data_IF_288158379525
#
_entry.id   IF_288158379525
#
_cell.length_a   1.000
_cell.length_b   1.000
_cell.length_c   1.000
_cell.angle_alpha   90.00
_cell.angle_beta   90.00
_cell.angle_gamma   90.00
#
_symmetry.space_group_name_H-M   'P 1'
#
loop_
_entity.id
_entity.type
_entity.pdbx_description
1 polymer ?
#
# COMPACT_ATOMS: atom_id res chain seq x y z
N UNK A 1 -4.47 6.32 -14.60
CA UNK A 1 -4.60 6.42 -13.44
C UNK A 1 -3.84 6.75 -12.85
N UNK A 2 -2.14 6.19 -12.56
CA UNK A 2 -1.31 7.11 -12.01
C UNK A 2 -0.06 6.80 -12.88
N UNK A 3 0.60 8.37 -13.64
CA UNK A 3 2.20 7.74 -13.89
C UNK A 3 3.10 8.76 -13.12
N UNK A 4 3.98 8.60 -13.20
CA UNK A 4 5.29 8.99 -12.19
C UNK A 4 5.90 9.05 -13.34
N UNK A 5 7.16 10.03 -13.79
CA UNK A 5 8.13 10.32 -14.51
C UNK A 5 9.31 10.97 -14.17
N UNK A 6 10.09 10.41 -14.45
CA UNK A 6 11.80 10.77 -13.63
C UNK A 6 11.76 11.39 -12.29
N UNK A 7 11.35 10.56 -11.25
CA UNK A 7 11.14 10.99 -10.00
C UNK A 7 11.92 10.51 -9.36
N UNK A 8 12.63 12.20 -8.84
CA UNK A 8 13.97 12.00 -7.92
C UNK A 8 13.94 12.60 -6.65
N UNK A 9 14.24 12.00 -5.64
CA UNK A 9 14.55 12.63 -4.04
C UNK A 9 15.82 12.61 -3.49
N UNK A 10 16.51 13.63 -2.57
CA UNK A 10 17.53 14.01 -2.67
C UNK A 10 17.52 14.71 -1.12
N UNK A 11 18.28 13.90 -0.16
CA UNK A 11 18.69 14.41 1.12
C UNK A 11 19.82 15.25 1.65
N UNK A 12 20.44 16.17 1.34
CA UNK A 12 21.28 16.88 1.35
C UNK A 12 22.47 16.19 0.46
N UNK A 13 23.25 15.23 0.48
CA UNK A 13 24.14 14.32 -0.53
C UNK A 13 23.47 13.29 -1.07
N UNK A 14 22.67 12.59 -0.36
CA UNK A 14 22.20 11.29 -0.62
C UNK A 14 21.05 11.61 -1.76
N UNK A 15 21.11 10.85 -2.29
CA UNK A 15 20.00 10.25 -2.80
C UNK A 15 19.00 9.53 -2.89
N UNK A 16 18.03 9.29 -2.24
CA UNK A 16 17.16 8.18 -2.18
C UNK A 16 16.19 7.80 -2.87
N UNK A 17 16.00 8.62 -3.93
CA UNK A 17 14.72 7.75 -5.03
C UNK A 17 15.61 8.81 -6.95
N UNK A 18 16.39 7.94 -7.65
CA UNK A 18 16.73 8.35 -8.66
C UNK A 18 16.24 8.34 -9.90
N UNK A 19 15.63 9.12 -10.60
CA UNK A 19 15.19 9.32 -12.01
C UNK A 19 13.94 7.72 -12.29
N UNK A 20 12.78 7.76 -11.13
CA UNK A 20 12.15 6.28 -11.41
C UNK A 20 11.30 6.71 -12.16
N UNK A 21 10.51 6.14 -12.94
CA UNK A 21 9.24 6.55 -13.48
C UNK A 21 8.86 4.78 -13.57
N UNK A 22 7.25 4.99 -13.54
CA UNK A 22 6.18 3.79 -14.26
C UNK A 22 4.79 4.35 -14.01
N UNK A 23 3.51 3.40 -14.67
CA UNK A 23 2.55 4.29 -14.37
C UNK A 23 1.99 2.90 -13.60
N UNK A 24 0.30 3.09 -13.28
CA UNK A 24 -0.64 2.23 -12.56
C UNK A 24 -1.76 2.52 -13.27
N UNK A 25 -2.08 1.60 -14.00
CA UNK A 25 -3.28 1.40 -14.96
C UNK A 25 -4.74 1.45 -13.59
N UNK A 26 -5.71 1.41 -13.88
CA UNK A 26 -7.07 1.46 -13.07
C UNK A 26 -7.66 0.21 -12.78
N UNK A 27 -7.87 -0.35 -11.75
CA UNK A 27 -8.15 -1.82 -10.95
C UNK A 27 -6.89 -2.47 -11.16
N UNK A 28 -5.87 -2.08 -11.01
CA UNK A 28 -4.42 -2.98 -10.87
C UNK A 28 -3.90 -2.56 -10.01
N UNK A 29 -3.82 -4.52 -9.41
CA UNK A 29 -2.73 -4.42 -7.88
C UNK A 29 -1.24 -4.01 -8.65
N UNK A 30 0.06 -3.31 -8.30
CA UNK A 30 1.17 -3.23 -8.54
C UNK A 30 2.07 -3.26 -7.55
N UNK A 31 2.72 -4.72 -6.84
CA UNK A 31 3.51 -4.52 -5.83
C UNK A 31 4.66 -3.94 -6.12
N UNK A 32 5.16 -3.03 -5.09
CA UNK A 32 6.36 -2.68 -5.02
C UNK A 32 7.15 -3.53 -3.86
N UNK A 33 8.36 -3.77 -4.69
CA UNK A 33 9.49 -4.19 -3.47
C UNK A 33 10.74 -4.12 -3.69
N UNK A 34 11.90 -4.70 -2.80
CA UNK A 34 13.36 -4.11 -2.99
C UNK A 34 13.55 -4.76 -1.35
N UNK A 35 15.04 -4.27 -1.30
CA UNK A 35 15.49 -4.14 0.03
C UNK A 35 15.55 -2.83 0.60
N UNK A 36 15.71 -3.21 2.51
CA UNK A 36 15.62 -2.15 2.83
C UNK A 36 16.56 -1.09 2.82
N UNK A 37 16.23 0.34 2.63
CA UNK A 37 16.15 1.30 2.04
C UNK A 37 16.44 1.46 0.73
N UNK A 38 15.71 0.81 -0.37
CA UNK A 38 15.68 0.79 -1.46
C UNK A 38 14.70 2.06 -2.22
N UNK A 39 14.32 2.55 -1.77
CA UNK A 39 13.27 3.93 -1.57
C UNK A 39 11.85 3.71 -1.83
N UNK A 40 11.56 2.87 -1.59
CA UNK A 40 9.93 2.39 -1.38
C UNK A 40 9.04 3.56 -0.31
N UNK A 41 9.25 3.62 0.71
CA UNK A 41 8.61 4.37 1.51
C UNK A 41 8.57 6.37 1.01
N UNK A 42 10.00 6.26 0.40
CA UNK A 42 10.04 7.40 0.28
C UNK A 42 9.27 7.96 -1.21
N UNK A 43 9.02 7.17 -1.91
CA UNK A 43 8.04 7.30 -3.03
C UNK A 43 6.72 7.21 -2.55
N UNK A 44 6.18 6.23 -1.44
CA UNK A 44 4.99 6.39 -0.78
C UNK A 44 4.62 8.18 -0.21
N UNK A 45 5.84 8.47 0.35
CA UNK A 45 5.45 9.17 1.13
C UNK A 45 5.44 10.82 -0.08
N UNK A 46 6.10 10.53 -1.24
CA UNK A 46 6.40 11.47 -2.24
C UNK A 46 4.88 11.41 -3.30
N UNK A 47 4.17 10.33 -3.29
CA UNK A 47 2.32 10.10 -3.83
C UNK A 47 1.35 10.64 -2.68
N UNK A 48 1.50 10.13 -1.51
CA UNK A 48 0.75 10.88 -0.64
C UNK A 48 1.00 12.46 0.25
N UNK A 49 1.91 12.99 -0.66
CA UNK A 49 2.34 14.65 -0.50
C UNK A 49 2.95 14.65 1.15
N UNK A 50 3.46 13.48 1.91
CA UNK A 50 4.28 14.23 3.01
C UNK A 50 6.07 14.40 2.80
N UNK A 51 6.12 14.29 1.48
CA UNK A 51 7.50 14.79 0.77
C UNK A 51 7.23 15.04 -0.69
N UNK A 52 8.04 16.29 -0.97
CA UNK A 52 7.87 16.97 -1.78
C UNK A 52 9.07 16.64 -3.01
N UNK A 53 9.01 16.02 -4.05
CA UNK A 53 10.46 15.24 -5.35
C UNK A 53 11.10 16.59 -5.14
N UNK A 54 12.46 16.12 -5.16
CA UNK A 54 13.11 16.88 -5.91
C UNK A 54 12.90 17.50 -7.44
N UNK A 55 12.58 16.25 -8.02
CA UNK A 55 12.54 15.96 -9.23
C UNK A 55 11.97 15.70 -10.18
N UNK A 56 11.05 15.66 -10.94
CA UNK A 56 9.93 14.74 -12.00
C UNK A 56 8.97 14.79 -11.41
N UNK A 57 7.42 14.29 -12.06
CA UNK A 57 5.93 14.49 -11.92
C UNK A 57 5.71 13.37 -11.45
N UNK A 58 4.42 13.86 -11.08
CA UNK A 58 3.18 12.80 -10.47
C UNK A 58 1.65 12.84 -10.84
N UNK A 59 1.33 12.50 -11.95
CA UNK A 59 0.09 12.57 -12.73
C UNK A 59 -1.12 11.79 -11.99
N UNK A 60 -2.20 12.23 -11.32
CA UNK A 60 -3.45 11.20 -10.82
C UNK A 60 -4.44 11.89 -11.70
N UNK A 61 -4.95 10.18 -12.38
CA UNK A 61 -6.03 10.92 -12.84
C UNK A 61 -6.12 12.47 -13.69
N UNK A 62 -4.94 12.35 -14.37
CA UNK A 62 -4.65 13.78 -15.20
C UNK A 62 -4.28 14.94 -14.34
N UNK A 63 -4.34 15.18 -13.18
CA UNK A 63 -4.10 16.15 -12.70
C UNK A 63 -2.62 15.74 -11.77
N UNK A 64 -1.90 16.94 -11.99
CA UNK A 64 -0.06 17.07 -11.36
C UNK A 64 -0.40 17.19 -9.96
N UNK A 65 0.04 15.92 -8.95
CA UNK A 65 -0.07 16.25 -7.50
C UNK A 65 1.24 15.97 -7.06
N UNK A 66 2.39 16.57 -7.35
CA UNK A 66 4.06 16.53 -7.00
C UNK A 66 3.86 17.76 -5.80
N UNK A 67 4.19 17.58 -4.83
CA UNK A 67 4.55 18.84 -3.58
C UNK A 67 2.74 19.36 -3.57
N UNK A 68 2.09 18.49 -4.04
CA UNK A 68 0.32 18.83 -3.18
C UNK A 68 0.01 18.53 -2.02
N UNK A 69 -0.19 19.14 -0.69
CA UNK A 69 -0.27 18.50 0.32
C UNK A 69 -1.11 17.47 0.35
N UNK A 70 -1.11 16.89 2.16
CA UNK A 70 -1.72 15.28 2.25
C UNK A 70 -2.83 15.15 2.16
N UNK A 71 -3.62 16.29 2.87
CA UNK A 71 -5.18 16.58 3.22
C UNK A 71 -5.70 16.53 1.52
N UNK A 72 -5.21 17.64 1.17
CA UNK A 72 -5.78 17.58 -0.97
C UNK A 72 -5.34 16.27 -1.75
N UNK A 73 -4.70 15.62 -1.81
CA UNK A 73 -4.37 14.25 -1.91
C UNK A 73 -5.36 13.23 -1.55
N UNK A 74 -5.45 13.50 0.03
CA UNK A 74 -6.48 12.21 0.39
C UNK A 74 -7.53 12.72 -0.27
N UNK A 75 -8.53 13.91 0.08
CA UNK A 75 -9.70 13.85 -1.20
C UNK A 75 -9.87 14.32 -2.46
N UNK A 76 -8.72 14.09 -2.72
CA UNK A 76 -8.31 13.89 -4.31
C UNK A 76 -8.39 12.47 -4.61
N UNK A 77 -8.47 11.50 -4.08
CA UNK A 77 -8.81 9.74 -3.67
C UNK A 77 -7.52 9.46 -3.69
N UNK A 78 -6.73 9.88 -3.10
CA UNK A 78 -5.45 8.74 -2.48
C UNK A 78 -6.07 8.29 -1.58
N UNK A 79 -5.52 7.05 -0.88
CA UNK A 79 -5.91 6.71 0.36
C UNK A 79 -4.56 5.95 0.71
N UNK A 80 -4.12 5.75 2.09
CA UNK A 80 -2.84 5.45 2.37
C UNK A 80 -2.96 4.94 3.84
N UNK A 81 -2.48 3.38 3.69
CA UNK A 81 -2.16 2.67 5.44
C UNK A 81 -0.99 2.86 5.66
N UNK A 82 -0.49 3.00 7.37
CA UNK A 82 0.61 3.10 7.88
C UNK A 82 0.90 1.56 8.36
N UNK A 83 2.38 2.10 7.92
CA UNK A 83 2.88 0.47 8.61
C UNK A 83 3.32 -0.23 10.11
N UNK A 84 2.96 1.15 11.28
CA UNK A 84 3.05 1.60 12.04
C UNK A 84 1.46 1.93 12.94
N UNK A 85 0.30 1.28 12.80
CA UNK A 85 -0.95 1.59 12.96
C UNK A 85 -0.93 2.98 14.29
N UNK A 86 -1.81 3.85 13.68
CA UNK A 86 -1.88 5.09 14.74
C UNK A 86 -3.76 5.30 14.96
N UNK A 87 -4.00 4.38 15.77
CA UNK A 87 -5.43 5.08 16.36
C UNK A 87 -5.78 6.08 16.91
N UNK A 88 -6.71 6.78 17.49
CA UNK A 88 -7.08 7.58 18.07
C UNK A 88 -7.67 6.85 19.14
N UNK A 89 -6.59 6.41 20.71
CA UNK A 89 -7.13 5.67 21.46
C UNK A 89 -8.59 6.09 22.09
N UNK A 90 -8.70 7.90 22.64
CA UNK A 90 -9.96 8.26 22.96
C UNK A 90 -11.40 8.31 21.95
N UNK A 91 -10.99 7.47 20.92
CA UNK A 91 -12.34 7.01 20.21
C UNK A 91 -12.39 5.67 19.97
N UNK A 92 -13.45 5.21 19.82
CA UNK A 92 -13.87 3.86 19.48
C UNK A 92 -13.37 3.42 18.11
N UNK A 93 -13.67 2.06 18.19
CA UNK A 93 -13.31 1.97 16.61
C UNK A 93 -13.94 2.67 15.38
N UNK A 94 -15.24 2.41 15.66
CA UNK A 94 -16.18 3.05 14.55
C UNK A 94 -15.73 4.32 14.55
N UNK A 95 -15.95 5.48 15.52
CA UNK A 95 -15.26 6.86 15.18
C UNK A 95 -13.67 7.20 14.84
N UNK A 96 -13.20 6.11 14.81
CA UNK A 96 -11.45 5.86 14.00
C UNK A 96 -12.20 6.22 12.88
N UNK A 97 -12.76 5.39 12.20
CA UNK A 97 -12.83 5.06 10.56
C UNK A 97 -13.89 5.94 10.17
N UNK A 98 -14.75 6.66 10.97
CA UNK A 98 -16.01 8.06 10.58
C UNK A 98 -15.42 8.88 10.63
N UNK A 99 -14.34 9.06 11.26
CA UNK A 99 -13.30 10.36 11.28
C UNK A 99 -12.14 10.41 10.51
N UNK A 100 -11.80 9.33 9.76
CA UNK A 100 -11.37 9.59 8.02
C UNK A 100 -12.65 9.74 6.72
N UNK A 101 -13.19 8.88 7.17
CA UNK A 101 -14.09 9.40 6.01
C UNK A 101 -14.95 10.46 5.98
N UNK A 102 -15.05 11.66 7.27
CA UNK A 102 -15.41 12.93 7.19
C UNK A 102 -14.87 13.82 6.83
N UNK A 103 -13.34 13.62 6.66
CA UNK A 103 -12.65 14.37 6.39
C UNK A 103 -11.93 14.00 5.07
N UNK A 104 -11.79 12.67 4.68
CA UNK A 104 -11.26 12.40 3.35
C UNK A 104 -12.23 12.42 1.93
N UNK A 105 -13.58 12.13 2.18
CA UNK A 105 -14.64 12.68 1.20
C UNK A 105 -14.97 13.70 0.32
N UNK A 106 -13.96 15.07 1.60
CA UNK A 106 -14.35 16.13 1.14
C UNK A 106 -16.30 17.28 1.47
N UNK A 107 -16.84 16.29 1.76
CA UNK A 107 -18.26 16.30 1.79
C UNK A 107 -18.30 17.24 3.12
N UNK A 108 -18.27 16.93 4.10
CA UNK A 108 -17.69 17.05 5.75
C UNK A 108 -19.24 16.88 5.79
N UNK A 109 -20.54 15.47 5.46
CA UNK A 109 -21.23 14.95 6.04
C UNK A 109 -21.24 13.85 7.01
N UNK A 110 -21.79 14.33 8.15
CA UNK A 110 -21.49 13.20 9.48
C UNK A 110 -22.28 11.63 8.88
N UNK A 111 -23.81 11.68 8.34
CA UNK A 111 -24.25 10.82 7.95
C UNK A 111 -23.56 9.69 6.71
N UNK A 112 -22.85 10.60 5.64
CA UNK A 112 -21.97 9.91 4.65
C UNK A 112 -20.78 9.49 5.71
N UNK A 113 -20.28 9.66 6.53
CA UNK A 113 -18.80 8.95 6.91
C UNK A 113 -19.15 8.15 7.62
N UNK A 114 -20.62 8.14 8.44
CA UNK A 114 -20.85 6.78 9.12
C UNK A 114 -21.24 5.83 8.48
N UNK A 115 -22.10 6.04 6.86
CA UNK A 115 -22.35 5.01 6.06
C UNK A 115 -21.21 4.59 5.60
N UNK A 116 -19.36 4.89 5.36
CA UNK A 116 -18.51 4.93 4.69
C UNK A 116 -18.26 4.02 5.57
N UNK A 117 -17.81 4.31 7.14
CA UNK A 117 -17.03 3.55 8.28
C UNK A 117 -17.76 1.89 8.58
N UNK A 118 -19.27 1.78 8.36
CA UNK A 118 -20.22 0.94 8.22
C UNK A 118 -19.50 -0.02 7.09
N UNK A 119 -19.15 0.67 5.78
CA UNK A 119 -19.01 -0.25 5.02
C UNK A 119 -17.52 -0.66 5.17
N UNK A 120 -16.39 0.05 5.43
CA UNK A 120 -15.21 0.19 5.32
C UNK A 120 -15.01 -0.63 6.57
N UNK A 121 -15.32 -0.95 7.94
CA UNK A 121 -15.51 -2.10 8.71
C UNK A 121 -16.26 -3.30 8.41
N UNK A 122 -17.14 -3.45 7.64
CA UNK A 122 -17.62 -4.48 7.26
C UNK A 122 -16.46 -5.47 6.36
N UNK A 123 -15.79 -4.42 5.57
CA UNK A 123 -14.89 -4.95 4.31
C UNK A 123 -13.82 -5.88 4.79
N UNK A 124 -12.95 -5.07 6.13
CA UNK A 124 -12.09 -5.68 6.45
C UNK A 124 -12.42 -6.80 7.73
N UNK A 125 -13.58 -7.01 8.21
CA UNK A 125 -14.10 -8.05 9.02
C UNK A 125 -13.93 -7.53 10.28
N UNK A 126 -14.24 -5.97 10.70
CA UNK A 126 -13.87 -5.49 12.49
C UNK A 126 -15.67 -4.97 12.60
N UNK A 127 -15.49 -5.25 13.58
CA UNK A 127 -17.06 -4.80 14.40
C UNK A 127 -17.22 -3.40 13.98
N UNK A 128 -18.78 -3.35 13.66
CA UNK A 128 -19.10 -1.80 13.43
C UNK A 128 -19.70 -1.40 14.58
N UNK A 129 -19.62 -2.04 16.02
CA UNK A 129 -20.36 -1.53 16.86
C UNK A 129 -19.52 0.02 17.55
N UNK A 130 -20.60 0.46 17.71
CA UNK A 130 -20.39 1.88 17.99
C UNK A 130 -19.72 2.20 19.74
N UNK A 131 -19.80 1.35 20.51
CA UNK A 131 -18.85 1.69 21.73
C UNK A 131 -17.94 0.41 21.67
N UNK A 132 -17.34 -0.49 20.82
CA UNK A 132 -15.99 -1.09 20.56
C UNK A 132 -14.90 -0.12 21.15
N UNK A 133 -14.19 -0.42 21.99
CA UNK A 133 -12.66 -0.05 22.30
C UNK A 133 -11.59 0.12 21.36
N UNK A 134 -10.64 0.43 20.61
CA UNK A 134 -9.44 0.30 20.26
C UNK A 134 -8.63 -0.74 20.88
N UNK A 135 -8.37 -0.50 22.74
CA UNK A 135 -7.61 -0.83 23.20
C UNK A 135 -7.65 -2.78 23.58
N UNK A 136 -8.86 -3.48 22.91
CA UNK A 136 -8.82 -4.46 23.16
C UNK A 136 -8.41 -5.13 21.61
N UNK A 137 -8.43 -3.99 20.46
CA UNK A 137 -7.65 -4.53 19.05
C UNK A 137 -5.86 -5.31 19.41
N UNK A 138 -6.04 -6.72 19.21
CA UNK A 138 -4.42 -6.97 18.89
C UNK A 138 -3.78 -6.58 17.59
N UNK A 139 -2.36 -6.87 17.64
CA UNK A 139 -2.09 -6.27 16.04
C UNK A 139 -2.47 -6.38 14.80
N UNK A 140 -2.91 -7.73 14.41
CA UNK A 140 -3.57 -7.80 13.15
C UNK A 140 -5.39 -6.71 13.14
N UNK A 141 -6.05 -6.79 14.33
CA UNK A 141 -6.85 -5.86 14.51
C UNK A 141 -6.53 -4.17 14.37
N UNK A 142 -5.64 -4.00 14.61
CA UNK A 142 -4.74 -2.33 14.42
C UNK A 142 -4.32 -2.09 13.05
N UNK A 143 -4.20 -3.28 12.37
CA UNK A 143 -3.73 -3.21 10.43
C UNK A 143 -5.13 -2.52 9.86
N UNK A 144 -5.99 -3.85 10.27
CA UNK A 144 -7.49 -3.87 9.90
C UNK A 144 -8.01 -2.33 10.18
N UNK A 145 -8.05 -1.81 11.18
CA UNK A 145 -8.20 -0.66 11.41
C UNK A 145 -7.75 0.71 10.54
N UNK A 146 -6.58 0.55 10.46
CA UNK A 146 -5.56 1.41 9.20
C UNK A 146 -6.14 1.55 8.09
N UNK A 147 -6.70 -0.21 7.68
CA UNK A 147 -6.94 -0.16 6.26
C UNK A 147 -8.22 0.20 6.19
N UNK A 148 -9.15 -0.18 7.48
CA UNK A 148 -10.15 0.87 7.26
C UNK A 148 -10.47 1.71 7.08
N UNK A 149 -9.54 2.92 8.07
CA UNK A 149 -9.54 4.26 7.72
C UNK A 149 -9.21 4.70 6.35
N UNK A 150 -8.37 4.11 5.50
CA UNK A 150 -7.83 4.28 4.47
C UNK A 150 -9.17 4.20 3.40
N UNK A 151 -9.73 3.25 3.44
CA UNK A 151 -11.27 2.96 2.61
C UNK A 151 -12.19 3.80 2.99
N UNK A 152 -12.53 4.47 4.43
CA UNK A 152 -13.58 5.51 4.51
C UNK A 152 -13.13 6.49 4.05
N UNK A 153 -11.88 7.04 3.16
CA UNK A 153 -11.85 8.28 2.74
C UNK A 153 -12.23 7.86 1.30
N UNK A 154 -12.64 6.76 0.85
CA UNK A 154 -13.35 6.51 -0.77
C UNK A 154 -12.37 6.59 -1.38
N UNK A 155 -10.89 6.32 -1.49
CA UNK A 155 -9.73 6.47 -2.68
C UNK A 155 -10.32 5.36 -4.44
N UNK A 156 -9.53 5.76 -4.96
CA UNK A 156 -9.43 5.34 -6.20
C UNK A 156 -8.61 4.52 -6.43
N UNK A 157 -7.03 5.20 -5.85
CA UNK A 157 -6.16 4.33 -5.19
C UNK A 157 -6.00 4.24 -4.07
N UNK A 158 -5.27 2.96 -3.62
CA UNK A 158 -4.78 2.93 -2.44
C UNK A 158 -2.98 2.68 -2.06
N UNK A 159 -2.52 2.99 -1.41
CA UNK A 159 -0.79 3.10 -1.30
C UNK A 159 -0.97 1.92 0.63
N UNK A 160 -1.03 0.70 0.09
CA UNK A 160 -1.27 0.26 0.59
C UNK A 160 0.56 -0.60 1.77
N UNK A 161 0.68 0.20 2.85
CA UNK A 161 2.29 0.10 3.00
C UNK A 161 2.55 -1.00 4.12
N UNK A 162 3.39 -2.04 3.90
CA UNK A 162 4.01 -3.23 4.56
C UNK A 162 2.56 -3.43 5.72
N UNK A 163 1.37 -3.41 5.25
CA UNK A 163 -0.05 -3.29 5.62
C UNK A 163 -0.08 -5.23 6.60
N UNK A 164 0.80 -6.13 5.83
CA UNK A 164 0.77 -7.67 6.11
C UNK A 164 2.09 -7.95 7.34
N UNK A 165 3.04 -7.44 7.42
CA UNK A 165 4.27 -7.55 8.32
C UNK A 165 3.66 -7.82 9.76
N UNK A 166 4.25 -8.90 10.48
CA UNK A 166 4.41 -9.29 11.93
C UNK A 166 2.73 -10.46 11.74
N UNK A 167 1.89 -10.86 10.58
CA UNK A 167 0.76 -11.63 11.07
C UNK A 167 1.69 -13.09 10.60
N UNK A 168 1.23 -13.98 11.28
CA UNK A 168 0.98 -15.72 10.75
C UNK A 168 1.17 -15.82 9.02
N UNK A 169 1.23 -16.75 8.58
CA UNK A 169 0.92 -17.14 7.15
C UNK A 169 -0.35 -17.19 6.89
N UNK A 170 -1.45 -17.32 7.97
CA UNK A 170 -2.67 -17.88 7.62
C UNK A 170 -3.27 -16.45 7.52
N UNK A 171 -2.84 -15.46 8.87
CA UNK A 171 -3.67 -14.13 8.32
C UNK A 171 -3.00 -12.87 6.91
N UNK A 172 -1.56 -13.64 6.79
CA UNK A 172 -0.84 -12.85 5.66
C UNK A 172 -1.87 -13.20 4.29
N UNK A 173 -2.60 -14.64 3.95
CA UNK A 173 -3.55 -15.28 3.08
C UNK A 173 -4.56 -14.38 3.18
N UNK A 174 -5.39 -14.48 4.17
CA UNK A 174 -6.44 -13.68 4.74
C UNK A 174 -6.14 -12.34 4.10
N UNK A 175 -5.22 -11.90 4.36
CA UNK A 175 -5.30 -9.70 4.00
C UNK A 175 -4.92 -10.00 2.69
N UNK A 176 -4.17 -10.98 2.00
CA UNK A 176 -4.21 -10.85 0.71
C UNK A 176 -5.75 -10.94 -0.11
N UNK A 177 -6.10 -11.94 0.64
CA UNK A 177 -7.60 -12.33 -0.20
C UNK A 177 -8.51 -10.86 0.11
N UNK A 178 -8.49 -10.39 1.06
CA UNK A 178 -8.84 -8.66 1.74
C UNK A 178 -8.56 -8.13 0.45
N UNK A 179 -7.10 -7.86 0.24
CA UNK A 179 -6.83 -6.71 -1.33
C UNK A 179 -7.45 -6.92 -2.26
N UNK A 180 -7.37 -8.38 -3.08
CA UNK A 180 -8.16 -8.50 -3.90
C UNK A 180 -9.64 -8.10 -4.22
N UNK A 181 -10.19 -8.44 -3.19
CA UNK A 181 -11.76 -8.35 -2.79
C UNK A 181 -11.79 -6.84 -2.67
N UNK A 182 -11.37 -5.53 -1.97
CA UNK A 182 -11.17 -4.53 -2.15
C UNK A 182 -11.12 -4.08 -3.38
N UNK A 183 -9.96 -4.72 -3.89
CA UNK A 183 -9.95 -4.29 -5.76
C UNK A 183 -11.30 -4.65 -6.81
N UNK A 184 -11.68 -6.06 -6.51
CA UNK A 184 -12.86 -6.91 -7.20
C UNK A 184 -14.12 -6.11 -6.54
N UNK A 185 -14.21 -5.76 -5.88
CA UNK A 185 -15.68 -5.25 -5.02
C UNK A 185 -15.68 -4.06 -4.90
N UNK A 186 -15.06 -2.84 -4.96
CA UNK A 186 -14.90 -1.19 -5.06
C UNK A 186 -13.98 -0.75 -5.99
N UNK A 187 -13.60 -1.41 -6.83
CA UNK A 187 -13.14 -0.97 -8.25
C UNK A 187 -11.29 -0.09 -7.81
N UNK A 188 -10.87 -0.50 -6.95
CA UNK A 188 -9.57 0.19 -6.27
C UNK A 188 -8.60 0.03 -6.75
N UNK A 189 -7.71 1.08 -7.34
CA UNK A 189 -6.44 0.65 -7.72
C UNK A 189 -5.62 0.62 -6.37
N UNK A 190 -4.56 -0.31 -6.30
CA UNK A 190 -3.58 -0.62 -5.33
C UNK A 190 -1.96 -0.42 -5.51
N UNK A 191 -1.34 0.45 -4.93
CA UNK A 191 -0.24 -0.14 -4.93
C UNK A 191 0.25 -0.40 -3.19
N UNK A 192 1.38 -2.09 -3.49
CA UNK A 192 1.40 -2.66 -2.43
C UNK A 192 2.54 -2.80 -2.55
N UNK A 193 3.02 -2.56 -0.68
CA UNK A 193 4.48 -2.55 -0.42
C UNK A 193 4.59 -3.69 0.35
N UNK A 194 4.95 -4.85 -0.10
CA UNK A 194 5.53 -5.54 0.99
C UNK A 194 6.63 -6.29 0.68
N UNK A 195 7.07 -6.84 1.78
CA UNK A 195 9.12 -7.42 2.03
C UNK A 195 8.62 -9.64 2.04
N UNK A 196 7.26 -9.85 2.03
CA UNK A 196 7.09 -11.39 1.94
C UNK A 196 6.48 -11.21 0.77
N UNK A 197 7.54 -11.80 -0.08
CA UNK A 197 7.39 -12.38 -1.60
C UNK A 197 6.33 -13.39 -2.20
N UNK A 198 6.04 -14.10 -1.55
CA UNK A 198 5.17 -15.52 -1.31
C UNK A 198 4.09 -14.92 -1.39
N UNK A 199 3.84 -14.27 -0.69
CA UNK A 199 2.40 -13.40 -0.51
C UNK A 199 1.76 -12.78 -2.30
N UNK A 200 2.96 -11.53 -1.53
CA UNK A 200 2.71 -11.39 -2.83
C UNK A 200 2.51 -11.02 -4.11
N UNK A 201 3.47 -11.76 -4.25
CA UNK A 201 3.59 -12.63 -5.85
C UNK A 201 1.95 -13.14 -6.52
N UNK A 202 1.48 -13.52 -5.74
CA UNK A 202 -0.11 -14.68 -5.77
C UNK A 202 -0.57 -13.63 -5.81
N UNK A 203 -1.30 -12.20 -5.61
CA UNK A 203 -1.65 -11.39 -5.50
C UNK A 203 -1.90 -10.21 -6.81
N UNK A 204 -0.39 -9.70 -6.47
CA UNK A 204 -0.02 -8.36 -7.71
C UNK A 204 -0.46 -8.99 -8.95
N UNK A 205 -1.05 -8.00 -9.67
CA UNK A 205 -1.23 -8.22 -11.61
C UNK A 205 0.60 -8.17 -12.05
N UNK A 206 0.93 -6.87 -11.89
CA UNK A 206 2.54 -6.64 -11.92
C UNK A 206 3.72 -5.94 -10.37
N UNK A 207 5.22 -6.42 -10.84
CA UNK A 207 5.65 -5.96 -10.03
C UNK A 207 6.43 -5.01 -10.63
N UNK A 208 6.96 -4.00 -9.58
CA UNK A 208 8.20 -2.70 -9.65
C UNK A 208 8.55 -3.77 -8.70
N UNK A 209 10.48 -3.64 -8.91
CA UNK A 209 11.95 -3.79 -8.09
C UNK A 209 12.34 -2.91 -8.06
N UNK A 210 12.66 -2.16 -6.90
CA UNK A 210 13.65 -1.01 -6.75
C UNK A 210 14.66 -1.45 -5.92
N UNK A 211 15.96 -0.93 -6.26
CA UNK A 211 17.15 -1.46 -5.45
C UNK A 211 18.21 0.38 -6.04
N UNK A 212 18.34 0.66 -4.63
CA UNK A 212 19.57 1.59 -4.54
C UNK A 212 18.94 3.24 -4.79
N UNK A 213 17.25 2.99 -4.47
CA UNK A 213 16.29 4.22 -5.35
C UNK A 213 16.21 4.34 -6.64
N UNK A 214 16.51 3.05 -7.85
CA UNK A 214 16.53 2.74 -8.67
C UNK A 214 15.49 1.45 -9.13
N UNK A 215 14.50 2.08 -10.47
CA UNK A 215 13.81 1.28 -10.55
C UNK A 215 14.82 -0.18 -11.44
N UNK A 216 15.04 -1.48 -10.81
CA UNK A 216 16.13 -2.18 -11.37
C UNK A 216 15.26 -3.02 -12.70
N UNK A 217 13.70 -3.59 -12.03
CA UNK A 217 12.80 -4.78 -12.77
C UNK A 217 11.26 -4.11 -12.86
N UNK A 218 10.76 -4.25 -13.73
CA UNK A 218 9.12 -4.58 -13.73
C UNK A 218 8.83 -5.50 -14.67
N UNK A 219 7.80 -6.18 -14.33
CA UNK A 219 6.41 -7.06 -15.24
C UNK A 219 5.85 -7.88 -15.10
N UNK A 220 5.45 -8.83 -15.34
CA UNK A 220 4.46 -10.10 -14.49
C UNK A 220 5.34 -10.62 -12.95
N UNK A 221 4.72 -11.26 -12.44
CA UNK A 221 5.68 -11.71 -10.91
C UNK A 221 6.31 -12.81 -11.27
N UNK A 222 5.92 -13.99 -12.20
CA UNK A 222 7.01 -15.07 -12.94
C UNK A 222 8.22 -14.32 -13.55
N UNK A 223 7.99 -13.41 -14.34
CA UNK A 223 9.07 -12.63 -15.20
C UNK A 223 10.05 -12.21 -14.39
N UNK A 224 9.35 -11.16 -13.44
CA UNK A 224 10.57 -10.37 -12.05
C UNK A 224 10.94 -11.49 -11.07
N UNK A 225 10.58 -12.80 -10.73
CA UNK A 225 11.33 -13.48 -9.95
C UNK A 225 12.26 -14.24 -10.72
N UNK A 226 12.82 -14.16 -12.03
CA UNK A 226 13.02 -14.87 -13.01
C UNK A 226 14.18 -13.75 -13.38
N UNK A 227 14.17 -12.76 -13.33
CA UNK A 227 15.09 -11.71 -13.60
C UNK A 227 16.74 -11.61 -12.60
N UNK A 228 17.66 -11.74 -13.34
CA UNK A 228 18.74 -12.19 -12.69
C UNK A 228 19.40 -11.08 -11.81
N UNK A 229 19.29 -9.65 -12.10
CA UNK A 229 19.42 -8.65 -11.29
C UNK A 229 19.07 -8.70 -9.96
N UNK A 230 17.08 -9.13 -9.71
CA UNK A 230 16.50 -9.42 -8.82
C UNK A 230 16.67 -10.28 -8.01
N UNK A 231 17.12 -11.34 -8.24
CA UNK A 231 17.86 -12.81 -7.93
C UNK A 231 19.06 -12.22 -7.19
N UNK A 232 19.89 -11.30 -7.63
CA UNK A 232 21.22 -11.18 -6.90
C UNK A 232 21.27 -10.12 -6.07
N UNK A 233 20.35 -8.84 -6.21
CA UNK A 233 19.93 -8.05 -4.95
C UNK A 233 18.96 -8.93 -3.93
N UNK A 234 18.48 -10.11 -3.72
CA UNK A 234 17.63 -10.70 -2.85
C UNK A 234 18.70 -11.74 -2.35
N UNK A 235 19.35 -12.32 -3.02
CA UNK A 235 20.54 -13.79 -2.78
C UNK A 235 22.24 -12.36 -2.27
N UNK A 236 22.58 -12.13 -2.65
CA UNK A 236 23.31 -11.13 -1.85
C UNK A 236 23.09 -10.65 -0.61
N UNK A 237 21.31 -10.35 -0.22
CA UNK A 237 21.54 -10.17 1.38
C UNK A 237 21.15 -11.63 1.83
N UNK A 238 22.05 -12.41 2.52
CA UNK A 238 22.30 -13.90 3.18
C UNK A 238 20.17 -14.01 3.99
N UNK A 239 19.40 -13.22 4.07
CA UNK A 239 18.26 -13.83 4.86
C UNK A 239 17.20 -13.64 4.37
N UNK A 240 16.84 -13.35 2.55
CA UNK A 240 15.67 -13.92 2.03
C UNK A 240 15.66 -15.07 0.57
N UNK A 241 16.78 -15.67 0.49
CA UNK A 241 17.46 -16.44 -0.43
C UNK A 241 16.52 -17.86 -0.13
N UNK A 242 16.15 -18.61 1.09
CA UNK A 242 14.98 -19.17 1.57
C UNK A 242 13.52 -18.74 1.33
N UNK A 243 13.23 -17.19 0.92
CA UNK A 243 11.95 -16.90 0.51
C UNK A 243 11.65 -17.32 -0.78
N UNK A 244 12.71 -16.74 -1.78
CA UNK A 244 12.41 -17.18 -3.20
C UNK A 244 12.41 -18.15 -3.51
N UNK A 245 12.84 -19.46 -2.82
CA UNK A 245 12.75 -21.03 -3.33
C UNK A 245 11.80 -21.35 -2.58
N UNK A 246 11.06 -20.85 -1.28
CA UNK A 246 10.08 -21.64 -0.72
C UNK A 246 8.54 -20.65 -1.91
N UNK A 247 9.00 -19.69 -2.65
CA UNK A 247 7.90 -19.76 -3.57
C UNK A 247 7.80 -20.16 -5.27
N UNK A 248 9.23 -20.68 -5.22
CA UNK A 248 8.77 -21.45 -6.50
C UNK A 248 7.78 -23.10 -6.45
N UNK A 249 8.65 -23.53 -4.79
CA UNK A 249 8.18 -25.17 -4.26
C UNK A 249 6.89 -24.76 -4.12
N UNK A 250 6.16 -24.10 -3.47
CA UNK A 250 4.52 -24.01 -3.57
C UNK A 250 4.28 -23.63 -4.65
N UNK A 251 4.50 -22.99 -5.59
CA UNK A 251 3.80 -23.41 -7.42
C UNK A 251 3.74 -24.82 -7.76
N UNK A 252 4.97 -25.54 -7.79
CA UNK A 252 5.31 -26.71 -8.20
C UNK A 252 4.50 -27.94 -7.26
N UNK A 253 3.27 -27.83 -6.61
CA UNK A 253 2.66 -28.52 -5.71
C UNK A 253 1.10 -28.57 -5.97
N UNK A 254 0.91 -27.32 -6.99
CA UNK A 254 -0.59 -27.50 -7.30
C UNK A 254 -1.02 -27.45 -8.49
N UNK A 255 -0.47 -28.75 -9.28
CA UNK A 255 -1.35 -29.42 -10.67
C UNK A 255 -1.55 -30.75 -9.46
#
# INVERSE_FOLDING_TARGET
MLTVSGLVKRFGGFTAVNNVSFQVEQGEILGLIGPNGSGKSTIFNMLSGTLVPTAGSIEFEGVEIAGVAPHRIIVGGIGRTFQIPRPFHRLTIFENVALAGFYGQGSHSRARAEDAAERALGMVGLPADRHASVDGLGAAGLKKLELAKALATGPNLLLADESLGGLDDTAMDQAADMLRKIRDELGITIIWVEHIMGVLMRVVDRVMVLDHGEKISEGLPSAVASDPRVIEVYLGTDADSSQLAAAEARRGAGV
#
